data_IF_706102351192
#
_entry.id   IF_706102351192
#
_cell.length_a   1.000
_cell.length_b   1.000
_cell.length_c   1.000
_cell.angle_alpha   90.00
_cell.angle_beta   90.00
_cell.angle_gamma   90.00
#
_symmetry.space_group_name_H-M   'P 1'
#
loop_
_entity.id
_entity.type
_entity.pdbx_description
1 polymer ?
#
# COMPACT_ATOMS: atom_id res chain seq x y z
N UNK A 1 -7.95 5.36 -18.35
CA UNK A 1 -9.55 5.98 -17.68
C UNK A 1 -10.27 4.71 -16.81
N UNK A 2 -10.20 4.05 -17.44
CA UNK A 2 -11.06 2.74 -16.52
C UNK A 2 -10.44 2.54 -15.32
N UNK A 3 -9.74 2.58 -14.79
CA UNK A 3 -9.12 2.46 -13.68
C UNK A 3 -9.63 3.50 -12.56
N UNK A 4 -9.61 4.77 -13.04
CA UNK A 4 -10.28 5.79 -12.32
C UNK A 4 -11.67 6.16 -12.56
N UNK A 5 -12.50 5.59 -13.63
CA UNK A 5 -13.89 5.15 -13.43
C UNK A 5 -14.16 4.42 -12.28
N UNK A 6 -13.10 2.83 -12.48
CA UNK A 6 -13.58 2.11 -11.37
C UNK A 6 -13.20 2.83 -9.93
N UNK A 7 -12.46 2.90 -9.94
CA UNK A 7 -12.22 4.29 -8.67
C UNK A 7 -13.00 4.72 -7.81
N UNK A 8 -13.27 5.64 -8.84
CA UNK A 8 -14.23 6.54 -8.40
C UNK A 8 -16.21 6.14 -8.26
N UNK A 9 -16.06 4.72 -9.10
CA UNK A 9 -17.53 3.91 -8.40
C UNK A 9 -16.97 3.61 -7.32
N UNK A 10 -16.02 2.99 -6.79
CA UNK A 10 -16.38 2.31 -5.72
C UNK A 10 -16.15 3.14 -4.20
N UNK A 11 -15.97 4.63 -4.60
CA UNK A 11 -15.52 5.60 -4.05
C UNK A 11 -17.25 5.73 -3.13
N UNK A 12 -18.01 5.77 -3.92
CA UNK A 12 -19.60 6.09 -4.37
C UNK A 12 -20.25 4.60 -3.66
N UNK A 13 -19.69 3.49 -3.80
CA UNK A 13 -20.33 2.97 -3.30
C UNK A 13 -19.76 2.13 -1.96
N UNK A 14 -18.59 2.16 -2.04
CA UNK A 14 -18.10 1.43 -0.17
C UNK A 14 -18.15 3.17 0.48
N UNK A 15 -18.32 4.39 0.37
CA UNK A 15 -17.92 5.53 0.72
C UNK A 15 -16.64 5.93 0.75
N UNK A 16 -16.06 7.28 0.75
CA UNK A 16 -14.69 7.42 1.00
C UNK A 16 -13.62 6.53 2.11
N UNK A 17 -14.44 6.49 3.03
CA UNK A 17 -13.78 5.97 4.26
C UNK A 17 -12.85 4.44 4.28
N UNK A 18 -13.77 3.75 3.78
CA UNK A 18 -13.70 2.67 3.40
C UNK A 18 -12.85 2.65 2.50
N UNK A 19 -13.09 3.48 0.81
CA UNK A 19 -11.89 3.48 0.17
C UNK A 19 -11.00 3.56 0.45
N UNK A 20 -10.44 5.03 1.53
CA UNK A 20 -8.94 5.17 2.19
C UNK A 20 -8.32 3.63 2.68
N UNK A 21 -9.23 2.94 3.37
CA UNK A 21 -8.64 1.38 3.85
C UNK A 21 -7.84 0.95 2.96
N UNK A 22 -8.64 0.07 1.78
CA UNK A 22 -7.56 -0.28 0.78
C UNK A 22 -6.60 0.45 0.64
N UNK A 23 -5.70 1.71 0.57
CA UNK A 23 -4.73 2.06 0.68
C UNK A 23 -3.91 1.40 1.52
N UNK A 24 -4.33 1.32 2.93
CA UNK A 24 -3.17 0.62 3.81
C UNK A 24 -2.86 -1.17 3.05
N UNK A 25 -3.63 -1.24 2.50
CA UNK A 25 -3.41 -2.89 1.86
C UNK A 25 -2.44 -2.72 0.47
N UNK A 26 -2.45 -1.84 -0.32
CA UNK A 26 -1.27 -1.31 -1.57
C UNK A 26 -0.12 -2.01 -1.10
N UNK A 27 0.76 -0.78 -0.17
CA UNK A 27 2.02 -1.74 -0.07
C UNK A 27 2.32 -3.33 0.26
N UNK A 28 1.12 -3.91 0.91
CA UNK A 28 0.96 -5.28 0.90
C UNK A 28 1.33 -6.08 -0.50
N UNK A 29 0.47 -5.94 -1.29
CA UNK A 29 0.08 -6.25 -3.26
C UNK A 29 1.19 -5.70 -3.58
N UNK A 30 1.72 -4.43 -3.96
CA UNK A 30 3.06 -3.65 -4.37
C UNK A 30 3.79 -5.04 -4.12
N UNK A 31 4.26 -5.03 -3.25
CA UNK A 31 5.45 -6.42 -2.71
C UNK A 31 4.92 -7.38 -2.78
N UNK A 32 4.02 -7.82 -3.41
CA UNK A 32 3.71 -9.61 -3.01
C UNK A 32 3.69 -9.22 -4.83
N UNK A 33 3.05 -8.54 -5.81
CA UNK A 33 3.43 -8.53 -7.26
C UNK A 33 4.67 -8.39 -7.50
N UNK A 34 5.61 -7.50 -6.68
CA UNK A 34 7.20 -7.47 -7.12
C UNK A 34 7.64 -8.60 -6.99
N UNK A 35 7.74 -9.69 -6.08
CA UNK A 35 7.85 -11.12 -6.20
C UNK A 35 7.60 -11.75 -6.77
N UNK A 36 6.72 -11.81 -7.56
CA UNK A 36 5.80 -12.79 -8.14
C UNK A 36 6.28 -12.42 -9.48
N UNK A 37 6.09 -11.07 -10.20
CA UNK A 37 6.31 -10.80 -11.33
C UNK A 37 8.05 -10.71 -11.95
N UNK A 38 8.59 -9.89 -10.86
CA UNK A 38 9.99 -9.53 -10.74
C UNK A 38 11.27 -10.92 -11.11
N UNK A 39 10.83 -12.00 -10.66
CA UNK A 39 11.23 -13.01 -10.46
C UNK A 39 13.09 -13.07 -9.84
N UNK A 40 13.05 -12.07 -8.85
CA UNK A 40 14.26 -11.60 -8.05
C UNK A 40 14.83 -12.61 -7.59
N UNK A 41 15.41 -13.30 -6.80
CA UNK A 41 16.10 -14.54 -6.14
C UNK A 41 16.00 -13.41 -4.82
N UNK A 42 14.73 -14.19 -3.87
CA UNK A 42 14.67 -13.59 -2.71
C UNK A 42 16.34 -13.72 -2.31
N UNK A 43 17.01 -12.85 -1.89
CA UNK A 43 18.14 -12.42 -1.27
C UNK A 43 17.41 -11.63 -0.57
N UNK A 44 18.79 -11.48 0.41
CA UNK A 44 18.31 -10.49 1.79
C UNK A 44 18.53 -8.88 1.20
N UNK A 45 18.25 -8.20 0.27
CA UNK A 45 17.69 -7.50 -0.30
C UNK A 45 15.84 -7.10 0.06
N UNK A 46 15.11 -8.65 0.06
CA UNK A 46 13.67 -8.52 -0.05
C UNK A 46 13.21 -8.23 1.34
N UNK A 47 14.48 -8.86 2.12
CA UNK A 47 14.18 -8.32 3.98
C UNK A 47 14.17 -7.45 4.14
N UNK A 48 15.57 -6.40 3.66
CA UNK A 48 15.41 -4.97 3.76
C UNK A 48 14.85 -4.07 3.01
N UNK A 49 13.79 -4.73 2.31
CA UNK A 49 12.93 -4.12 1.48
C UNK A 49 11.56 -3.77 2.56
N UNK A 50 11.67 -5.22 3.12
CA UNK A 50 10.10 -5.06 3.96
C UNK A 50 10.65 -4.39 4.67
N UNK A 51 11.83 -4.63 5.52
CA UNK A 51 12.42 -3.67 6.95
C UNK A 51 11.96 -2.29 6.15
N UNK A 52 12.29 -1.81 5.23
CA UNK A 52 12.44 -0.24 5.22
C UNK A 52 10.84 -0.08 4.67
N UNK A 53 9.71 -0.87 4.31
CA UNK A 53 8.71 -0.41 3.98
C UNK A 53 8.08 -0.63 4.98
N UNK A 54 7.95 -1.57 5.94
CA UNK A 54 7.39 -1.36 6.86
C UNK A 54 7.65 -0.39 7.97
N UNK A 55 9.01 0.08 8.22
CA UNK A 55 9.39 1.12 9.01
C UNK A 55 9.11 2.67 8.27
N UNK A 56 8.72 2.89 7.06
CA UNK A 56 8.25 3.70 6.38
C UNK A 56 7.01 3.93 6.71
N UNK A 57 5.90 2.50 6.17
CA UNK A 57 4.46 2.33 7.37
C UNK A 57 4.39 2.89 8.26
N UNK A 58 4.96 2.17 9.12
CA UNK A 58 5.17 2.67 10.79
C UNK A 58 5.57 4.07 10.92
N UNK A 59 6.17 4.81 10.37
CA UNK A 59 6.64 6.11 10.86
C UNK A 59 5.51 7.17 10.03
N UNK A 60 4.95 6.85 8.58
CA UNK A 60 3.75 7.83 7.84
C UNK A 60 2.74 7.79 8.85
N UNK A 61 2.28 6.41 9.36
CA UNK A 61 1.61 6.27 10.63
C UNK A 61 1.54 6.83 11.58
N UNK A 62 2.56 7.22 12.11
CA UNK A 62 2.71 7.56 13.68
C UNK A 62 2.37 9.22 13.47
N UNK A 63 2.95 10.02 11.84
CA UNK A 63 2.73 11.23 11.51
C UNK A 63 1.27 11.24 11.30
N UNK A 64 0.19 10.93 11.70
CA UNK A 64 -0.96 10.57 11.75
C UNK A 64 -1.42 11.02 13.49
N UNK A 65 -0.52 11.66 14.24
CA UNK A 65 -0.83 12.32 15.35
C UNK A 65 -0.18 13.61 15.56
N UNK A 66 0.06 14.34 14.97
CA UNK A 66 0.64 16.28 14.80
C UNK A 66 -0.55 16.70 14.48
N UNK A 67 -1.52 17.18 15.27
CA UNK A 67 -2.70 17.90 15.38
C UNK A 67 -2.73 18.05 17.41
N UNK A 68 -2.40 18.90 17.62
CA UNK A 68 -2.39 19.87 19.40
C UNK A 68 -1.26 21.08 19.03
#
# INVERSE_FOLDING_TARGET
>A
LCAFVLWNKSIIILGPSKAGMIYYTLPLFSGFLGYLFLHESISMIHFYSMILIFSGIIATNHESKKDG
#
